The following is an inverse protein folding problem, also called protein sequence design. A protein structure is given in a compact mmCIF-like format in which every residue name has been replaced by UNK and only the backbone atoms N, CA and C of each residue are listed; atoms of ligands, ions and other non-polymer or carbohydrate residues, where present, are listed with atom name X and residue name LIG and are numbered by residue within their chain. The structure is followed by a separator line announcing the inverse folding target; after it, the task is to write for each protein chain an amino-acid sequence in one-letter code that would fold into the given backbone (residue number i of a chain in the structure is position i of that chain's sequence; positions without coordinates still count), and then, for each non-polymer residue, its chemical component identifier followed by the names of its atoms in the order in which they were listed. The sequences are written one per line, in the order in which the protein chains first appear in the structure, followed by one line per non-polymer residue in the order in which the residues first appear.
data_IF_554678722634
#
_entry.id   IF_554678722634
#
_cell.length_a   1.000
_cell.length_b   1.000
_cell.length_c   1.000
_cell.angle_alpha   90.00
_cell.angle_beta   90.00
_cell.angle_gamma   90.00
#
_symmetry.space_group_name_H-M   'P 1'
#
loop_
_entity.id
_entity.type
_entity.pdbx_description
1 polymer ?
#
# COMPACT_ATOMS: atom_id res chain seq x y z
N UNK A 1 -10.62 6.79 -4.98
CA UNK A 1 -10.16 5.32 -3.34
C UNK A 1 -9.16 5.62 -3.14
N UNK A 2 -7.69 6.40 -2.92
CA UNK A 2 -6.76 6.40 -2.47
C UNK A 2 -7.06 7.11 -0.93
N UNK A 3 -7.80 7.90 -0.80
CA UNK A 3 -8.63 8.68 0.06
C UNK A 3 -9.20 7.79 1.30
N UNK A 4 -9.30 6.31 1.02
CA UNK A 4 -9.97 5.78 2.01
C UNK A 4 -8.40 5.32 2.98
N UNK A 5 -7.10 5.30 2.49
CA UNK A 5 -6.06 4.95 3.42
C UNK A 5 -5.96 5.97 4.24
N UNK A 6 -5.75 5.70 5.26
CA UNK A 6 -4.97 6.67 6.67
C UNK A 6 -3.50 6.80 6.82
N UNK A 7 -2.33 7.12 6.84
CA UNK A 7 -1.43 6.85 6.47
C UNK A 7 -0.86 6.82 8.22
N UNK A 8 0.16 6.10 9.07
CA UNK A 8 0.32 6.62 10.06
C UNK A 8 2.10 5.75 9.98
N UNK A 9 2.89 6.01 11.27
CA UNK A 9 4.21 6.08 10.76
C UNK A 9 4.47 4.09 10.77
N UNK A 10 5.09 4.11 10.00
CA UNK A 10 5.80 2.79 9.55
C UNK A 10 6.44 1.71 10.60
N UNK A 11 6.02 0.86 11.17
CA UNK A 11 6.87 0.09 12.52
C UNK A 11 8.09 -0.27 12.29
N UNK A 12 8.68 -0.09 10.84
CA UNK A 12 10.10 -0.70 10.59
C UNK A 12 11.11 0.38 11.14
N UNK A 13 10.83 1.31 11.38
CA UNK A 13 11.26 2.20 12.90
C UNK A 13 12.51 3.12 11.86
N UNK A 14 11.99 3.65 10.39
CA UNK A 14 12.32 4.32 9.80
C UNK A 14 11.92 5.71 10.02
N UNK A 15 12.79 7.21 9.88
CA UNK A 15 11.99 8.08 10.49
C UNK A 15 11.28 8.44 8.75
N UNK A 16 9.81 9.08 8.86
CA UNK A 16 9.58 9.42 7.68
C UNK A 16 9.06 8.00 6.62
N UNK A 17 9.20 6.99 7.10
CA UNK A 17 7.90 5.80 6.62
C UNK A 17 6.73 5.57 6.76
N UNK A 18 5.94 5.60 6.37
CA UNK A 18 4.74 5.67 6.40
C UNK A 18 3.98 4.26 5.04
N UNK A 19 2.83 3.65 6.63
CA UNK A 19 2.25 2.86 6.11
C UNK A 19 0.58 2.55 6.78
N UNK A 20 0.12 2.46 5.41
CA UNK A 20 -1.69 1.99 5.45
C UNK A 20 -2.04 1.02 4.95
N UNK A 21 -3.27 0.49 5.52
CA UNK A 21 -4.26 -1.17 5.38
C UNK A 21 -5.68 -0.70 5.43
N UNK A 22 -6.07 -0.91 4.02
CA UNK A 22 -7.49 -1.25 4.02
C UNK A 22 -8.13 -2.55 3.84
N UNK A 23 -9.08 -2.87 4.31
CA UNK A 23 -9.86 -4.45 4.42
C UNK A 23 -11.12 -3.84 4.18
N UNK A 24 -11.34 -4.35 2.35
CA UNK A 24 -12.48 -4.42 1.93
C UNK A 24 -13.83 -5.11 2.78
N UNK A 25 -15.14 -4.64 2.40
CA UNK A 25 -15.91 -5.42 2.44
C UNK A 25 -16.01 -7.23 2.14
N UNK A 26 -15.35 -7.26 1.35
CA UNK A 26 -15.03 -8.66 0.61
C UNK A 26 -13.58 -9.30 1.42
N UNK A 27 -13.01 -9.07 2.23
CA UNK A 27 -12.42 -9.25 2.87
C UNK A 27 -10.64 -9.20 2.19
N UNK A 28 -10.96 -9.09 0.97
CA UNK A 28 -9.32 -8.30 0.23
C UNK A 28 -9.20 -7.39 0.91
N UNK A 29 -7.60 -7.38 0.96
CA UNK A 29 -6.95 -6.65 1.96
C UNK A 29 -5.80 -5.59 1.20
N UNK A 30 -5.61 -4.83 1.16
CA UNK A 30 -4.16 -3.97 0.47
C UNK A 30 -3.18 -3.36 1.58
N UNK A 31 -1.81 -3.29 1.63
CA UNK A 31 -1.21 -2.71 2.60
C UNK A 31 -0.22 -1.67 1.20
N UNK A 32 -0.10 -0.36 1.75
CA UNK A 32 0.54 0.94 1.61
C UNK A 32 1.15 1.17 2.18
N UNK A 33 2.77 1.64 1.64
CA UNK A 33 3.47 2.06 1.84
C UNK A 33 4.77 2.41 1.91
N UNK A 34 5.63 3.75 1.61
CA UNK A 34 6.39 4.27 1.01
C UNK A 34 7.34 4.79 2.44
N UNK A 35 8.54 5.23 1.77
CA UNK A 35 9.31 6.00 2.97
C UNK A 35 10.97 7.10 1.99
N UNK A 36 11.15 7.37 2.92
CA UNK A 36 12.64 8.14 2.64
C UNK A 36 13.21 7.53 1.30
N UNK A 37 13.74 8.12 0.53
CA UNK A 37 14.49 7.50 -0.95
C UNK A 37 15.97 6.57 -0.47
N UNK A 38 16.25 5.58 -0.59
CA UNK A 38 17.14 4.50 -0.63
C UNK A 38 16.87 3.83 0.87
N UNK A 39 15.93 3.94 2.02
CA UNK A 39 15.43 3.17 2.79
C UNK A 39 14.98 1.91 2.53
N UNK A 40 14.67 1.12 1.77
CA UNK A 40 14.82 -0.04 1.31
C UNK A 40 13.28 -0.48 0.81
N UNK A 41 12.18 0.26 0.74
CA UNK A 41 11.23 0.60 0.40
C UNK A 41 11.12 0.39 -0.93
N UNK A 42 10.09 0.02 -1.74
CA UNK A 42 9.88 0.32 -3.29
C UNK A 42 8.72 1.35 -3.35
N UNK A 43 8.77 2.95 -2.37
CA UNK A 43 8.34 3.62 -2.69
C UNK A 43 8.55 4.93 -1.91
N UNK A 44 8.59 6.20 -2.51
CA UNK A 44 9.13 7.41 -2.23
C UNK A 44 8.27 8.41 -1.50
N UNK A 45 8.49 8.47 -0.42
CA UNK A 45 7.20 9.54 -0.30
C UNK A 45 7.39 11.00 -0.66
N UNK A 46 8.66 11.38 -1.47
CA UNK A 46 9.03 12.44 -1.87
C UNK A 46 8.28 12.56 -3.28
N UNK A 47 8.56 11.85 -3.81
CA UNK A 47 8.14 11.33 -5.31
C UNK A 47 6.66 10.83 -5.03
N UNK A 48 6.08 10.83 -4.17
CA UNK A 48 4.66 10.29 -4.39
C UNK A 48 3.82 8.80 -4.90
N UNK A 49 5.14 7.85 -4.60
CA UNK A 49 5.08 6.69 -5.21
C UNK A 49 5.17 6.11 -3.69
N UNK A 50 4.36 4.59 -4.04
CA UNK A 50 4.03 3.40 -3.07
C UNK A 50 4.17 2.54 -3.26
N UNK A 51 4.85 1.12 -2.20
CA UNK A 51 4.64 -0.09 -2.47
C UNK A 51 3.67 -0.71 -2.07
N UNK A 52 3.14 -1.66 -2.69
CA UNK A 52 1.36 -1.93 -2.64
C UNK A 52 1.58 -3.60 -2.02
N UNK A 53 1.38 -4.35 -1.54
CA UNK A 53 0.87 -5.88 -0.78
C UNK A 53 -0.58 -6.10 -0.78
N UNK A 54 -1.18 -6.76 -1.67
CA UNK A 54 -2.16 -7.23 -1.28
C UNK A 54 -2.74 -8.88 -1.18
N UNK A 55 -3.57 -8.95 0.01
CA UNK A 55 -4.20 -10.00 0.41
C UNK A 55 -5.51 -10.29 0.54
N UNK A 56 -5.31 -11.85 -0.21
CA UNK A 56 -6.27 -12.39 -0.16
C UNK A 56 -7.61 -12.64 0.94
N UNK A 57 -8.90 -12.66 1.09
CA UNK A 57 -9.66 -13.16 2.06
C UNK A 57 -9.00 -13.79 3.01
N UNK A 58 -8.22 -14.60 2.66
CA UNK A 58 -7.62 -16.27 3.81
C UNK A 58 -6.47 -15.28 4.30
N UNK A 59 -6.14 -14.04 4.03
CA UNK A 59 -4.67 -13.75 4.93
C UNK A 59 -3.32 -13.61 3.48
N UNK A 60 -3.39 -14.48 2.97
CA UNK A 60 -2.17 -15.05 2.26
C UNK A 60 -2.14 -13.99 0.92
N UNK A 61 -0.99 -13.31 1.00
CA UNK A 61 -0.64 -12.65 -0.06
C UNK A 61 -0.83 -12.68 -1.78
N UNK A 62 -1.05 -12.22 -2.51
CA UNK A 62 -1.33 -12.61 -3.55
C UNK A 62 0.04 -12.82 -3.98
N UNK A 63 1.07 -12.16 -4.52
CA UNK A 63 2.31 -12.25 -5.03
C UNK A 63 3.51 -11.58 -4.43
N UNK A 64 4.77 -11.28 -5.23
CA UNK A 64 5.37 -10.16 -4.43
C UNK A 64 4.69 -9.01 -4.62
N UNK A 65 5.25 -7.72 -3.76
CA UNK A 65 4.73 -6.39 -3.81
C UNK A 65 5.00 -6.00 -4.88
N UNK A 66 4.54 -4.98 -5.05
CA UNK A 66 4.38 -4.18 -6.43
C UNK A 66 4.81 -2.56 -5.96
N UNK A 67 5.80 -2.33 -6.71
CA UNK A 67 6.75 -1.35 -6.46
C UNK A 67 6.58 0.43 -7.14
N UNK A 68 6.90 1.16 -6.48
CA UNK A 68 6.53 2.57 -7.00
C UNK A 68 4.82 3.48 -7.87
N UNK A 69 4.17 2.96 -7.48
CA UNK A 69 3.07 2.83 -7.77
C UNK A 69 2.42 4.89 -7.42
N UNK A 70 1.90 5.35 -8.50
CA UNK A 70 1.27 6.12 -8.04
C UNK A 70 0.21 6.58 -7.04
N UNK A 71 -0.51 7.50 -6.92
CA UNK A 71 -1.67 7.40 -6.08
C UNK A 71 -2.80 7.14 -7.37
N UNK A 72 -2.66 7.25 -8.41
CA UNK A 72 -3.54 6.61 -9.03
C UNK A 72 -3.78 5.26 -9.27
N UNK A 73 -2.34 5.15 -9.76
CA UNK A 73 -2.37 3.47 -9.82
C UNK A 73 -2.95 2.87 -8.75
N UNK A 74 -2.44 3.11 -7.04
CA UNK A 74 -3.31 2.79 -6.14
C UNK A 74 -4.51 2.51 -5.80
N UNK A 75 -4.99 3.66 -6.23
CA UNK A 75 -6.72 4.31 -6.24
C UNK A 75 -7.41 2.85 -7.65
N UNK A 76 -6.54 2.70 -8.41
CA UNK A 76 -7.14 1.70 -9.48
C UNK A 76 -7.16 -0.21 -8.89
N UNK A 77 -6.09 0.06 -8.03
CA UNK A 77 -6.31 -1.05 -7.70
C UNK A 77 -7.03 -1.44 -6.44
N UNK A 78 -6.97 -0.42 -5.61
CA UNK A 78 -8.04 -0.39 -4.65
C UNK A 78 -9.65 -0.79 -5.32
N UNK A 79 -10.19 -0.34 -5.88
CA UNK A 79 -11.10 -0.12 -7.15
C UNK A 79 -11.59 -1.40 -7.52
N UNK A 80 -10.19 -2.12 -7.85
CA UNK A 80 -10.65 -3.28 -8.57
C UNK A 80 -10.62 -4.94 -7.65
N UNK A 81 -10.06 -3.95 -6.19
CA UNK A 81 -10.12 -5.52 -5.34
C UNK A 81 -11.76 -5.04 -4.51
N UNK A 82 -12.40 -4.11 -4.16
CA UNK A 82 -13.48 -3.66 -4.17
C UNK A 82 -14.73 -4.21 -4.48
N UNK A 83 -14.34 -4.30 -5.85
CA UNK A 83 -14.99 -5.49 -6.83
C UNK A 83 -15.17 -7.22 -6.63
N UNK A 84 -14.49 -7.45 -6.27
CA UNK A 84 -14.03 -8.78 -6.18
C UNK A 84 -14.82 -9.69 -5.22
#
# INVERSE_FOLDING_TARGET
MFDLLTFVPHLNGIPGAIAARHKFSNDWEISVVAGPAGCGLYGDVKDETYEVAIFRPNGNMTEDVIGWNTKHEVSAMMWVLSQL
#
